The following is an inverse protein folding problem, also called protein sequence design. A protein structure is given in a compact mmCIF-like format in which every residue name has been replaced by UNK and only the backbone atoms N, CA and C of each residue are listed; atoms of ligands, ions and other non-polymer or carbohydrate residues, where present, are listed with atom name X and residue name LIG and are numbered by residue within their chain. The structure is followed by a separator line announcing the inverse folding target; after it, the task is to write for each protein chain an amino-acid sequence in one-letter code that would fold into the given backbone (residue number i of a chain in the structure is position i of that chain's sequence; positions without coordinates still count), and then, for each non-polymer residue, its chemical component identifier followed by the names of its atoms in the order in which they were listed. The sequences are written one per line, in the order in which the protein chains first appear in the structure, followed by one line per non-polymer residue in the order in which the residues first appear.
data_IF_026621830253
#
_entry.id   IF_026621830253
#
_cell.length_a   1.000
_cell.length_b   1.000
_cell.length_c   1.000
_cell.angle_alpha   90.00
_cell.angle_beta   90.00
_cell.angle_gamma   90.00
#
_symmetry.space_group_name_H-M   'P 1'
#
loop_
_entity.id
_entity.type
_entity.pdbx_description
1 polymer ?
#
# COMPACT_ATOMS: atom_id res chain seq x y z
N UNK A 1 -3.52 6.84 23.10
CA UNK A 1 -2.17 7.69 22.59
C UNK A 1 -1.02 8.07 23.83
N UNK A 2 -1.44 7.71 25.08
CA UNK A 2 -0.45 7.53 26.27
C UNK A 2 1.59 6.82 25.43
N UNK A 3 1.00 5.69 25.10
CA UNK A 3 2.28 5.03 24.39
C UNK A 3 2.94 6.31 23.48
N UNK A 4 2.06 6.82 22.56
CA UNK A 4 2.57 7.94 21.67
C UNK A 4 3.13 8.75 21.92
N UNK A 5 2.88 9.70 23.08
CA UNK A 5 3.53 10.65 23.77
C UNK A 5 4.48 10.33 24.31
N UNK A 6 4.13 9.20 25.09
CA UNK A 6 6.01 8.69 25.71
C UNK A 6 6.81 8.15 24.53
N UNK A 7 6.38 8.05 23.58
CA UNK A 7 7.55 7.67 22.52
C UNK A 7 8.31 6.54 22.75
N UNK A 8 6.83 5.47 23.11
CA UNK A 8 6.99 4.23 23.39
C UNK A 8 6.12 3.09 22.69
N UNK A 9 5.39 3.23 21.57
CA UNK A 9 5.12 2.70 20.42
C UNK A 9 5.92 2.35 19.64
N UNK A 10 6.10 1.20 19.22
CA UNK A 10 6.71 0.72 17.97
C UNK A 10 5.70 1.37 16.40
N UNK A 11 7.62 1.93 15.63
CA UNK A 11 6.44 2.21 14.59
C UNK A 11 5.43 1.64 13.85
N UNK A 12 5.87 0.40 13.43
CA UNK A 12 4.46 -0.72 12.78
C UNK A 12 3.08 -0.20 13.71
N UNK A 13 3.03 -0.68 15.36
CA UNK A 13 1.64 -0.09 15.45
C UNK A 13 1.45 1.14 15.37
N UNK A 14 2.45 2.25 15.80
CA UNK A 14 1.76 3.65 15.07
C UNK A 14 0.81 3.63 13.78
N UNK A 15 1.95 2.94 12.49
CA UNK A 15 1.40 2.91 11.52
C UNK A 15 -0.42 2.31 11.44
N UNK A 16 -0.23 1.05 12.05
CA UNK A 16 -1.97 0.49 12.40
C UNK A 16 -2.66 1.17 12.89
N UNK A 17 -2.77 2.23 13.96
CA UNK A 17 -3.47 2.62 14.80
C UNK A 17 -3.88 3.96 14.33
N UNK A 18 -2.92 4.25 13.41
CA UNK A 18 -3.03 5.99 13.12
C UNK A 18 -4.48 6.40 12.66
N UNK A 19 -4.88 5.72 11.31
CA UNK A 19 -6.14 5.66 10.86
C UNK A 19 -7.48 5.47 11.86
N UNK A 20 -7.31 4.42 12.16
CA UNK A 20 -8.35 4.08 13.00
C UNK A 20 -8.70 5.13 14.51
N UNK A 21 -7.21 5.40 14.98
CA UNK A 21 -7.68 6.42 15.90
C UNK A 21 -8.10 8.03 15.59
N UNK A 22 -7.82 8.55 14.07
CA UNK A 22 -8.22 9.93 13.21
C UNK A 22 -9.42 9.78 13.22
N UNK A 23 -10.20 8.10 12.68
CA UNK A 23 -11.36 8.01 12.53
C UNK A 23 -12.89 8.04 13.53
N UNK A 24 -12.32 7.81 14.96
CA UNK A 24 -12.86 8.19 16.01
C UNK A 24 -14.38 8.41 16.33
N UNK A 25 -15.36 8.41 16.17
CA UNK A 25 -16.22 9.51 16.64
C UNK A 25 -16.54 10.33 17.75
N UNK A 26 -15.19 10.09 18.80
CA UNK A 26 -15.11 11.03 20.03
C UNK A 26 -14.19 11.91 19.40
N UNK A 27 -14.58 13.27 19.70
CA UNK A 27 -13.68 14.66 18.91
C UNK A 27 -12.76 14.64 19.61
N UNK A 28 -12.77 14.91 20.77
CA UNK A 28 -11.46 15.00 21.88
C UNK A 28 -10.33 13.83 21.20
N UNK A 29 -10.71 12.73 21.63
CA UNK A 29 -9.57 11.81 21.41
C UNK A 29 -9.10 11.74 19.42
N UNK A 30 -10.46 11.85 19.01
CA UNK A 30 -9.83 12.44 17.12
C UNK A 30 -8.53 13.19 17.08
N UNK A 31 -8.71 14.43 17.99
CA UNK A 31 -7.80 16.10 17.70
C UNK A 31 -6.88 15.33 18.04
N UNK A 32 -6.74 14.75 19.44
CA UNK A 32 -5.64 13.81 20.23
C UNK A 32 -4.71 13.19 19.30
N UNK A 33 -5.24 12.27 18.31
CA UNK A 33 -5.16 11.33 17.57
C UNK A 33 -4.21 12.25 16.84
N UNK A 34 -5.18 12.94 16.05
CA UNK A 34 -4.14 14.02 15.04
C UNK A 34 -2.92 14.60 14.95
N UNK A 35 -3.11 15.33 16.49
CA UNK A 35 -1.63 15.82 16.72
C UNK A 35 -0.71 14.85 17.00
N UNK A 36 -1.11 13.97 17.70
CA UNK A 36 0.15 12.67 18.06
C UNK A 36 0.77 11.83 17.05
N UNK A 37 -0.75 11.62 15.76
CA UNK A 37 -0.24 10.33 14.70
C UNK A 37 -1.16 11.50 13.77
N UNK A 38 -0.22 12.20 13.28
CA UNK A 38 -1.02 12.93 11.93
C UNK A 38 -0.90 12.04 10.82
N UNK A 39 -2.11 12.37 10.35
CA UNK A 39 -2.20 11.61 8.61
C UNK A 39 -1.26 12.47 7.78
N UNK A 40 -0.34 11.47 6.72
CA UNK A 40 0.02 11.86 6.10
C UNK A 40 0.00 13.34 4.97
N UNK A 41 0.73 14.45 4.63
CA UNK A 41 0.34 14.63 3.80
C UNK A 41 0.51 14.45 2.26
N UNK A 42 -0.81 15.35 1.77
CA UNK A 42 -0.76 15.71 0.03
C UNK A 42 0.41 16.51 -0.51
N UNK A 43 0.08 16.23 -2.05
CA UNK A 43 0.82 16.99 -3.05
C UNK A 43 0.94 18.29 -2.87
N UNK A 44 0.07 18.93 -2.42
CA UNK A 44 -0.28 20.06 -1.84
C UNK A 44 0.53 20.99 -0.52
N UNK A 45 1.33 19.98 0.44
CA UNK A 45 1.44 20.05 1.27
C UNK A 45 0.90 20.07 2.89
N UNK A 46 -0.65 19.97 2.54
CA UNK A 46 -1.51 20.06 3.60
C UNK A 46 -1.87 18.41 3.91
N UNK A 47 -1.69 18.53 5.14
CA UNK A 47 -2.59 17.43 6.23
C UNK A 47 -3.74 16.81 5.10
N UNK A 48 -3.63 15.38 5.03
CA UNK A 48 -4.62 14.98 4.02
C UNK A 48 -6.20 14.92 5.20
N UNK A 49 -7.35 15.09 4.87
CA UNK A 49 -8.72 15.05 5.40
C UNK A 49 -8.23 14.31 6.09
N UNK A 50 -9.70 13.59 7.24
CA UNK A 50 -9.34 12.80 7.81
C UNK A 50 -10.13 11.52 7.12
N UNK A 51 -9.92 10.42 7.48
CA UNK A 51 -10.43 9.02 6.56
C UNK A 51 -12.06 9.33 6.55
N UNK A 52 -12.64 9.70 7.39
CA UNK A 52 -14.21 10.19 7.53
C UNK A 52 -14.25 11.25 6.75
N UNK A 53 -13.86 11.94 6.18
CA UNK A 53 -13.52 12.87 5.46
C UNK A 53 -13.43 12.68 3.94
N UNK A 54 -12.62 11.81 3.65
CA UNK A 54 -12.65 11.70 2.46
C UNK A 54 -13.42 10.42 2.15
N UNK A 55 -14.04 9.69 3.03
CA UNK A 55 -14.88 8.74 2.94
C UNK A 55 -16.45 9.56 2.56
N UNK A 56 -16.66 10.84 2.25
CA UNK A 56 -17.65 11.72 2.48
C UNK A 56 -17.30 12.15 0.82
N UNK A 57 -16.36 12.44 0.25
CA UNK A 57 -15.89 12.74 -0.97
C UNK A 57 -16.26 11.99 -2.34
N UNK A 58 -16.80 12.70 -3.19
CA UNK A 58 -17.40 12.24 -4.30
C UNK A 58 -15.98 12.44 -5.30
N UNK A 59 -16.09 10.94 -5.90
CA UNK A 59 -14.93 10.23 -6.68
C UNK A 59 -15.25 10.19 -7.90
N UNK A 60 -14.25 11.17 -8.96
CA UNK A 60 -15.02 11.01 -10.73
C UNK A 60 -13.59 9.64 -10.79
N UNK A 61 -14.80 8.68 -11.35
CA UNK A 61 -13.76 7.31 -11.75
C UNK A 61 -13.22 7.25 -12.77
N UNK A 62 -13.84 7.96 -14.13
CA UNK A 62 -12.49 8.26 -15.10
C UNK A 62 -11.55 8.92 -14.88
N UNK A 63 -11.20 10.12 -14.17
CA UNK A 63 -10.13 10.45 -13.74
C UNK A 63 -9.49 9.84 -12.72
N UNK A 64 -10.12 9.11 -12.05
CA UNK A 64 -9.22 7.75 -10.97
C UNK A 64 -8.59 6.66 -11.69
N UNK A 65 -9.03 6.16 -13.03
CA UNK A 65 -8.52 5.50 -13.98
C UNK A 65 -7.11 5.78 -15.26
N UNK A 66 -7.55 7.04 -15.17
CA UNK A 66 -6.05 8.42 -15.81
C UNK A 66 -5.01 8.15 -14.56
N UNK A 67 -5.30 8.35 -13.69
CA UNK A 67 -4.21 9.17 -12.30
C UNK A 67 -4.06 7.68 -11.78
N UNK A 68 -4.75 6.49 -11.85
CA UNK A 68 -4.06 5.32 -11.90
C UNK A 68 -2.70 5.13 -12.31
N UNK A 69 -2.95 5.16 -13.92
CA UNK A 69 -1.92 4.92 -14.88
C UNK A 69 -0.88 5.68 -15.13
N UNK A 70 -1.08 6.77 -14.29
CA UNK A 70 -0.38 7.93 -14.59
C UNK A 70 0.46 8.57 -13.17
N UNK A 71 0.22 9.40 -13.10
CA UNK A 71 0.64 10.41 -12.01
C UNK A 71 0.20 9.22 -10.39
N UNK A 72 -0.38 8.40 -10.56
CA UNK A 72 -0.81 7.39 -9.13
C UNK A 72 0.29 6.37 -8.84
N UNK A 73 1.40 6.33 -10.10
CA UNK A 73 2.02 5.14 -10.51
C UNK A 73 1.61 3.81 -10.19
N UNK A 74 0.25 3.84 -10.03
CA UNK A 74 -0.35 2.17 -9.48
C UNK A 74 -0.04 1.26 -10.64
N UNK A 75 -0.08 1.36 -11.83
CA UNK A 75 -0.21 0.48 -12.71
C UNK A 75 1.68 0.14 -13.28
N UNK A 76 2.20 0.39 -12.54
CA UNK A 76 4.05 0.02 -12.50
C UNK A 76 4.18 -1.46 -11.62
N UNK A 77 2.89 -1.55 -10.97
CA UNK A 77 2.53 -2.75 -10.09
C UNK A 77 1.78 -3.64 -9.85
N UNK A 78 0.24 -2.65 -10.61
CA UNK A 78 -0.68 -3.53 -10.45
C UNK A 78 -1.37 -3.74 -11.96
N UNK A 79 -2.17 -4.81 -12.24
CA UNK A 79 -2.71 -5.29 -13.00
C UNK A 79 -4.13 -4.92 -13.03
N UNK A 80 -4.27 -4.02 -13.93
CA UNK A 80 -6.30 -4.05 -14.19
C UNK A 80 -6.42 -4.54 -15.07
N UNK A 81 -7.36 -5.89 -16.02
CA UNK A 81 -7.73 -6.17 -17.02
C UNK A 81 -6.74 -6.42 -18.13
N UNK A 82 -5.81 -6.81 -17.41
CA UNK A 82 -4.77 -7.26 -18.21
C UNK A 82 -3.52 -6.29 -18.62
N UNK A 83 -3.28 -4.99 -18.24
CA UNK A 83 -2.82 -3.87 -18.25
C UNK A 83 -1.76 -3.48 -16.71
N UNK A 84 -1.24 -3.30 -17.10
CA UNK A 84 -0.09 -2.71 -16.19
C UNK A 84 1.00 -3.46 -16.09
N UNK A 85 2.06 -3.96 -14.40
CA UNK A 85 2.70 -4.51 -13.94
C UNK A 85 2.54 -5.65 -13.11
N UNK A 86 2.82 -6.50 -13.17
CA UNK A 86 2.50 -7.69 -12.12
C UNK A 86 3.32 -8.04 -11.14
N UNK A 87 3.57 -7.27 -10.20
CA UNK A 87 4.16 -7.22 -8.91
C UNK A 87 3.65 -7.33 -7.81
N UNK A 88 2.62 -6.38 -7.60
CA UNK A 88 1.04 -6.20 -6.99
C UNK A 88 0.61 -7.12 -7.58
N UNK A 89 -0.64 -7.48 -6.37
CA UNK A 89 -2.16 -8.02 -6.48
C UNK A 89 -2.61 -7.64 -7.57
N UNK A 90 -3.24 -8.58 -8.28
CA UNK A 90 -4.30 -7.88 -9.75
C UNK A 90 -5.79 -7.41 -9.15
N UNK A 91 -5.61 -6.44 -9.58
CA UNK A 91 -6.65 -5.24 -8.98
C UNK A 91 -8.11 -5.19 -10.15
N UNK A 92 -8.20 -6.27 -10.90
CA UNK A 92 -9.14 -5.76 -11.58
C UNK A 92 -10.69 -6.50 -10.83
N UNK A 93 -10.99 -7.13 -9.84
CA UNK A 93 -11.87 -7.43 -9.14
C UNK A 93 -11.97 -6.75 -7.86
N UNK A 94 -11.00 -5.73 -7.36
CA UNK A 94 -10.66 -5.30 -6.14
C UNK A 94 -12.03 -4.62 -5.59
N UNK A 95 -12.82 -4.22 -6.31
CA UNK A 95 -14.14 -3.40 -5.83
C UNK A 95 -15.23 -4.26 -5.67
N UNK A 96 -15.33 -5.90 -6.00
CA UNK A 96 -15.79 -6.68 -5.23
C UNK A 96 -15.44 -7.39 -4.22
N UNK A 97 -14.14 -6.85 -3.31
CA UNK A 97 -13.29 -7.61 -2.55
C UNK A 97 -13.28 -6.59 -0.99
N UNK A 98 -12.97 -5.16 -1.62
CA UNK A 98 -13.04 -4.17 -0.38
C UNK A 98 -14.05 -3.01 -0.46
N UNK A 99 -14.05 -2.87 0.06
CA UNK A 99 -15.08 -1.60 0.57
C UNK A 99 -13.97 -0.22 0.67
N UNK A 100 -14.43 0.93 0.19
CA UNK A 100 -14.07 2.46 0.09
C UNK A 100 -12.56 2.49 1.20
N UNK A 101 -13.28 2.23 2.55
CA UNK A 101 -12.57 2.56 3.75
C UNK A 101 -11.34 1.64 3.58
N UNK A 102 -11.06 0.50 3.32
CA UNK A 102 -10.13 -0.23 3.04
C UNK A 102 -9.25 -0.25 2.09
N UNK A 103 -9.58 0.41 0.82
CA UNK A 103 -9.17 0.93 -0.24
C UNK A 103 -8.26 2.12 -0.27
N UNK A 104 -8.47 2.96 1.11
CA UNK A 104 -7.96 4.14 1.46
C UNK A 104 -6.52 3.75 2.38
N UNK A 105 -7.13 2.79 3.15
CA UNK A 105 -6.20 2.00 4.32
C UNK A 105 -5.41 1.46 3.72
N UNK A 106 -5.63 0.24 2.22
CA UNK A 106 -4.16 0.01 1.64
C UNK A 106 -3.42 0.91 1.02
N UNK A 107 -3.69 1.77 0.25
CA UNK A 107 -3.03 2.70 -0.13
C UNK A 107 -2.40 3.47 0.95
N UNK A 108 -2.85 4.20 1.85
CA UNK A 108 -1.89 5.23 2.55
C UNK A 108 -1.15 4.61 4.00
N UNK A 109 -1.49 3.34 3.78
CA UNK A 109 -0.86 2.32 5.10
C UNK A 109 -0.85 0.92 4.40
N UNK A 110 0.24 0.82 3.55
CA UNK A 110 0.28 -0.34 3.11
C UNK A 110 0.99 -1.24 3.66
N UNK A 111 1.55 -0.77 4.32
CA UNK A 111 2.28 -2.16 5.07
C UNK A 111 1.64 -2.34 6.55
N UNK A 112 0.27 -1.90 7.01
CA UNK A 112 -0.89 -2.10 7.99
C UNK A 112 -1.35 -3.78 7.33
N UNK A 113 -1.72 -4.24 6.31
CA UNK A 113 -2.48 -5.11 5.84
C UNK A 113 -1.75 -5.91 4.66
N UNK A 114 -0.88 -6.35 4.90
CA UNK A 114 0.24 -7.06 3.70
C UNK A 114 -0.71 -8.48 3.18
N UNK A 115 -1.31 -8.14 1.55
CA UNK A 115 -1.60 -9.74 1.22
C UNK A 115 -1.02 -11.12 1.28
N UNK A 116 -1.06 -12.33 1.78
CA UNK A 116 -0.27 -13.39 1.68
C UNK A 116 -0.10 -13.75 0.35
N UNK A 117 1.62 -14.39 0.04
CA UNK A 117 2.45 -14.41 -1.21
C UNK A 117 2.79 -13.06 -1.61
N UNK A 118 2.19 -11.96 -1.05
CA UNK A 118 3.25 -10.26 -1.24
C UNK A 118 3.99 -9.83 -0.31
N UNK A 119 4.49 -10.81 0.45
CA UNK A 119 5.04 -10.61 1.66
C UNK A 119 6.61 -9.77 1.11
N UNK A 120 7.39 -8.61 1.46
CA UNK A 120 8.47 -8.57 1.21
C UNK A 120 9.37 -9.18 2.25
N UNK A 121 10.45 -9.35 0.99
CA UNK A 121 11.79 -10.46 1.46
C UNK A 121 12.99 -9.51 0.87
N UNK A 122 14.10 -9.92 2.16
CA UNK A 122 15.33 -9.19 2.00
C UNK A 122 16.24 -10.66 1.53
N UNK A 123 16.69 -10.49 0.29
CA UNK A 123 17.94 -11.51 0.43
C UNK A 123 19.07 -11.47 -0.13
N UNK A 124 20.07 -11.98 1.02
CA UNK A 124 21.21 -11.81 0.89
C UNK A 124 21.95 -12.47 0.27
N UNK A 125 22.93 -12.97 -0.41
CA UNK A 125 23.73 -13.74 -1.41
C UNK A 125 25.01 -13.78 -0.51
N UNK A 126 25.98 -14.28 -0.95
CA UNK A 126 27.44 -15.36 -0.75
C UNK A 126 28.46 -14.17 -1.02
N UNK A 127 27.83 -13.36 -2.33
CA UNK A 127 28.22 -12.30 -3.26
C UNK A 127 28.43 -10.89 -2.08
N UNK A 128 27.54 -10.86 -1.39
CA UNK A 128 27.00 -9.38 -0.67
C UNK A 128 25.71 -8.47 -1.38
N UNK A 129 25.24 -9.03 -2.82
CA UNK A 129 24.56 -8.11 -3.34
C UNK A 129 23.06 -8.71 -2.21
N UNK A 130 22.54 -7.48 -2.08
CA UNK A 130 21.71 -7.31 -1.80
C UNK A 130 20.18 -7.34 -2.50
N UNK A 131 18.92 -7.98 -2.58
CA UNK A 131 18.06 -8.07 -3.85
C UNK A 131 16.62 -8.00 -2.55
N UNK A 132 15.73 -6.92 -2.76
CA UNK A 132 14.44 -6.83 -2.23
C UNK A 132 13.12 -6.99 -3.22
N UNK A 133 12.61 -8.05 -2.65
CA UNK A 133 11.53 -8.16 -3.64
C UNK A 133 9.97 -9.17 -2.71
N UNK A 134 9.12 -9.28 -3.99
CA UNK A 134 8.25 -10.83 -3.11
C UNK A 134 8.62 -11.85 -4.12
N UNK A 135 8.47 -13.03 -3.21
CA UNK A 135 8.96 -14.48 -3.63
C UNK A 135 7.95 -14.71 -4.99
N UNK A 136 8.28 -14.81 -6.43
CA UNK A 136 7.58 -15.22 -6.82
C UNK A 136 7.63 -17.13 -7.36
N UNK A 137 8.14 -17.50 -7.01
CA UNK A 137 8.83 -19.22 -7.22
C UNK A 137 9.97 -19.36 -6.23
N UNK A 138 9.42 -20.41 -5.33
CA UNK A 138 10.57 -21.14 -4.65
C UNK A 138 10.55 -22.47 -4.65
N UNK A 139 11.61 -23.20 -5.23
CA UNK A 139 11.69 -24.96 -5.54
C UNK A 139 13.01 -25.10 -4.41
N UNK A 140 13.12 -26.53 -4.44
CA UNK A 140 14.38 -26.64 -4.14
C UNK A 140 15.86 -26.14 -4.12
N UNK A 141 15.67 -26.02 -5.41
CA UNK A 141 17.21 -25.42 -5.75
C UNK A 141 17.21 -24.00 -5.87
N UNK A 142 16.30 -23.50 -6.08
CA UNK A 142 16.40 -22.23 -6.69
C UNK A 142 14.73 -21.12 -5.86
N UNK A 143 15.72 -20.09 -5.93
CA UNK A 143 14.11 -18.80 -5.43
C UNK A 143 14.25 -17.82 -6.68
N UNK A 144 13.08 -17.74 -7.01
CA UNK A 144 12.84 -16.57 -7.74
C UNK A 144 12.20 -15.03 -7.20
N UNK A 145 12.37 -14.04 -7.06
CA UNK A 145 12.66 -12.62 -6.40
C UNK A 145 11.58 -11.61 -7.74
N UNK A 146 11.08 -11.10 -7.43
CA UNK A 146 10.09 -9.92 -8.35
C UNK A 146 10.67 -8.69 -7.35
N UNK A 147 11.19 -8.07 -7.82
CA UNK A 147 11.47 -6.45 -7.06
C UNK A 147 10.79 -5.91 -7.81
N UNK A 148 10.71 -4.23 -7.27
CA UNK A 148 9.91 -2.94 -7.49
C UNK A 148 10.01 -2.70 -8.76
N UNK A 149 11.04 -2.94 -9.76
CA UNK A 149 11.07 -3.17 -10.78
C UNK A 149 10.61 -3.75 -12.00
N UNK A 150 9.33 -4.63 -11.67
CA UNK A 150 8.99 -5.84 -11.95
C UNK A 150 10.07 -6.73 -12.86
N UNK A 151 11.25 -7.04 -12.64
CA UNK A 151 12.17 -7.65 -13.05
C UNK A 151 12.10 -8.66 -11.76
N UNK A 152 12.53 -10.30 -12.96
CA UNK A 152 12.39 -11.56 -11.93
C UNK A 152 14.01 -11.44 -11.97
N UNK A 153 14.34 -11.86 -10.59
CA UNK A 153 15.46 -12.49 -10.59
C UNK A 153 15.73 -13.98 -9.95
N UNK A 154 16.32 -14.60 -10.42
CA UNK A 154 16.30 -16.28 -10.01
C UNK A 154 17.99 -16.44 -9.41
N UNK A 155 17.95 -16.66 -8.46
CA UNK A 155 19.10 -17.20 -7.43
C UNK A 155 19.01 -18.56 -6.68
N UNK A 156 20.49 -19.94 -7.18
CA UNK A 156 20.70 -21.31 -6.60
C UNK A 156 20.23 -20.75 -4.98
N UNK A 157 19.18 -21.42 -4.17
CA UNK A 157 19.89 -21.36 -2.84
C UNK A 157 21.14 -21.67 -2.34
N UNK A 158 21.66 -22.38 -3.26
CA UNK A 158 23.05 -22.54 -2.20
C UNK A 158 23.99 -21.10 -2.65
N UNK A 159 23.99 -19.77 -3.15
CA UNK A 159 24.46 -18.71 -3.42
C UNK A 159 23.55 -17.93 -2.25
N UNK A 160 22.47 -18.03 -1.79
CA UNK A 160 21.86 -17.52 -0.59
C UNK A 160 22.42 -17.56 0.79
N UNK A 161 22.86 -16.59 1.30
CA UNK A 161 23.54 -16.51 2.45
C UNK A 161 22.44 -15.90 3.68
N UNK A 162 21.35 -15.37 3.24
CA UNK A 162 20.79 -14.73 4.18
C UNK A 162 19.30 -14.52 3.94
N UNK A 163 17.65 -14.93 4.12
CA UNK A 163 16.81 -14.46 3.63
C UNK A 163 15.91 -14.13 4.78
N UNK A 164 15.23 -13.18 4.87
CA UNK A 164 14.56 -12.49 5.72
C UNK A 164 13.26 -12.09 5.02
N UNK A 165 12.22 -12.09 5.75
CA UNK A 165 10.33 -11.48 5.82
C UNK A 165 11.02 -10.32 6.51
N UNK A 166 10.04 -9.20 6.02
CA UNK A 166 9.59 -7.79 6.32
C UNK A 166 8.46 -7.56 6.60
N UNK A 167 8.54 -6.58 7.57
CA UNK A 167 6.98 -6.21 7.89
C UNK A 167 6.33 -5.07 7.27
N UNK A 168 7.50 -4.02 5.79
CA UNK A 168 7.09 -3.43 5.51
C UNK A 168 6.28 -3.82 4.15
N UNK A 169 5.70 -3.24 3.30
CA UNK A 169 5.16 -3.36 2.31
C UNK A 169 6.10 -2.96 1.00
N UNK A 170 6.31 -3.53 -0.23
CA UNK A 170 6.85 -3.28 -1.07
C UNK A 170 6.26 -2.28 -1.91
N UNK A 171 4.72 -2.12 -1.60
CA UNK A 171 4.34 -0.79 -2.30
C UNK A 171 4.39 0.69 -1.44
N UNK A 172 4.97 1.44 -1.74
CA UNK A 172 5.19 2.40 -1.52
C UNK A 172 4.39 3.35 0.06
N UNK A 173 4.91 3.94 0.65
CA UNK A 173 3.73 4.13 1.83
C UNK A 173 3.53 5.77 1.59
N UNK A 174 3.74 6.24 0.86
CA UNK A 174 4.02 7.85 0.13
C UNK A 174 3.77 8.17 -0.88
N UNK A 175 2.39 7.36 -1.60
CA UNK A 175 1.55 7.58 -2.58
C UNK A 175 0.86 8.76 -2.75
N UNK A 176 0.25 8.97 -1.84
CA UNK A 176 -0.69 10.18 -1.25
C UNK A 176 0.44 11.63 -1.22
N UNK A 177 1.60 11.27 -1.41
CA UNK A 177 2.40 12.62 -1.56
C UNK A 177 2.28 13.04 -3.00
N UNK A 178 2.57 12.46 -4.19
CA UNK A 178 1.91 12.53 -5.27
C UNK A 178 0.37 12.90 -5.61
N UNK A 179 -0.63 12.86 -5.16
CA UNK A 179 -1.87 12.47 -5.37
C UNK A 179 -2.83 13.72 -4.43
N UNK A 180 -3.58 14.74 -4.57
CA UNK A 180 -3.70 15.65 -3.64
C UNK A 180 -5.76 14.76 -3.06
N UNK A 181 -5.90 15.29 -2.42
CA UNK A 181 -6.99 14.52 -1.79
C UNK A 181 -8.19 14.02 -2.69
N UNK A 182 -8.55 15.14 -3.42
CA UNK A 182 -9.82 14.58 -4.90
C UNK A 182 -9.10 13.53 -5.94
N UNK A 183 -7.88 14.06 -6.37
CA UNK A 183 -7.10 12.71 -6.96
C UNK A 183 -7.04 11.61 -6.40
N UNK A 184 -7.17 11.24 -5.12
CA UNK A 184 -6.84 9.90 -3.92
C UNK A 184 -8.80 9.58 -3.41
N UNK A 185 -9.90 10.38 -3.74
CA UNK A 185 -11.17 9.77 -3.93
C UNK A 185 -11.21 9.28 -5.56
N UNK A 186 -10.65 9.81 -6.09
CA UNK A 186 -11.08 9.33 -7.85
C UNK A 186 -10.51 8.38 -8.00
N UNK A 187 -9.39 8.38 -7.10
CA UNK A 187 -8.48 6.76 -7.45
C UNK A 187 -9.30 5.49 -6.73
N UNK A 188 -9.73 5.92 -5.76
CA UNK A 188 -10.77 4.86 -5.25
C UNK A 188 -11.76 4.85 -5.35
N UNK A 189 -12.70 5.50 -5.84
CA UNK A 189 -13.58 5.57 -6.70
C UNK A 189 -13.87 4.57 -7.93
N UNK A 190 -12.52 4.87 -9.02
CA UNK A 190 -12.43 4.18 -9.81
C UNK A 190 -12.02 2.41 -9.62
N UNK A 191 -10.90 2.44 -8.12
CA UNK A 191 -11.15 0.78 -7.88
C UNK A 191 -12.33 0.23 -7.41
N UNK A 192 -13.28 1.26 -6.72
CA UNK A 192 -14.50 0.28 -6.44
C UNK A 192 -15.22 -0.05 -7.42
N UNK A 193 -15.40 0.27 -8.88
CA UNK A 193 -15.79 -0.12 -10.11
C UNK A 193 -15.30 -1.40 -10.87
N UNK A 194 -13.97 -1.41 -10.38
CA UNK A 194 -13.24 -2.98 -10.64
C UNK A 194 -14.20 -3.92 -10.22
N UNK A 195 -15.18 -4.22 -10.78
CA UNK A 195 -15.92 -5.60 -10.22
C UNK A 195 -16.18 -7.04 -11.53
N UNK A 196 -16.18 -7.94 -11.22
CA UNK A 196 -16.35 -9.16 -12.24
C UNK A 196 -17.29 -8.64 -13.34
N UNK A 197 -17.24 -8.91 -14.72
CA UNK A 197 -18.09 -8.77 -15.35
C UNK A 197 -19.35 -9.55 -15.32
N UNK A 198 -20.58 -9.06 -15.44
CA UNK A 198 -21.79 -9.61 -15.30
C UNK A 198 -21.64 -10.87 -16.28
N UNK A 199 -21.70 -12.16 -16.15
CA UNK A 199 -22.10 -13.69 -16.66
C UNK A 199 -23.36 -13.56 -17.71
#
# INVERSE_FOLDING_TARGET
LKLVEEKRIEPDLAAAVTVPLNAVPWRDLANQAATLLPLPVSSDDQPLPSLGSLLKMRGNAANGQKLFASTGTCANCHVVRGQGKEVGPDLSEIGAKLGREALYESILYPSAGISHNYETHVVILDSGTVVTGIIASQTDDELSIKAADALMRTFKKSEIEQMEKQNVSIMPADLQKVLSPQDLADVVEYLTTLRPSPK
#
